data_IF_165727236869
#
_entry.id   IF_165727236869
#
_cell.length_a   1.000
_cell.length_b   1.000
_cell.length_c   1.000
_cell.angle_alpha   90.00
_cell.angle_beta   90.00
_cell.angle_gamma   90.00
#
_symmetry.space_group_name_H-M   'P 1'
#
loop_
_entity.id
_entity.type
_entity.pdbx_description
1 polymer ?
#
# COMPACT_ATOMS: atom_id res chain seq x y z
N UNK A 1 33.96 -42.24 -45.41
CA UNK A 1 32.96 -41.38 -45.32
C UNK A 1 32.68 -40.95 -43.54
N UNK A 2 32.96 -40.10 -43.04
CA UNK A 2 32.98 -40.62 -41.63
C UNK A 2 33.07 -38.98 -41.09
N UNK A 3 33.98 -37.84 -41.62
CA UNK A 3 33.71 -37.48 -41.07
C UNK A 3 32.64 -36.07 -41.35
N UNK A 4 32.04 -36.05 -42.80
CA UNK A 4 30.74 -35.24 -42.62
C UNK A 4 29.97 -35.37 -41.64
N UNK A 5 29.41 -36.51 -41.17
CA UNK A 5 28.31 -36.72 -39.98
C UNK A 5 28.42 -36.26 -38.94
N UNK A 6 29.97 -35.79 -38.73
CA UNK A 6 30.02 -35.49 -37.21
C UNK A 6 30.05 -34.01 -37.25
N UNK A 7 30.32 -33.22 -37.84
CA UNK A 7 30.32 -31.57 -38.38
C UNK A 7 28.54 -31.33 -38.54
N UNK A 8 27.76 -32.09 -38.60
CA UNK A 8 26.29 -32.02 -39.10
C UNK A 8 25.80 -31.86 -37.57
N UNK A 9 26.55 -32.84 -36.83
CA UNK A 9 26.06 -33.20 -35.53
C UNK A 9 26.50 -31.93 -34.52
N UNK A 10 27.76 -31.63 -34.71
CA UNK A 10 27.99 -30.54 -33.72
C UNK A 10 27.04 -29.16 -33.98
N UNK A 11 27.26 -29.24 -35.26
CA UNK A 11 25.82 -27.58 -35.60
C UNK A 11 24.41 -28.03 -35.15
N UNK A 12 24.16 -29.03 -34.56
CA UNK A 12 22.45 -29.21 -34.64
C UNK A 12 22.60 -29.56 -32.59
N UNK A 13 23.69 -29.41 -32.02
CA UNK A 13 23.84 -29.77 -30.60
C UNK A 13 24.20 -28.25 -30.32
N UNK A 14 25.02 -27.24 -31.00
CA UNK A 14 25.09 -25.90 -30.64
C UNK A 14 23.58 -25.23 -30.89
N UNK A 15 23.05 -25.42 -32.28
CA UNK A 15 21.36 -24.72 -32.07
C UNK A 15 20.83 -25.29 -31.04
N UNK A 16 20.77 -26.63 -30.66
CA UNK A 16 19.81 -27.29 -29.15
C UNK A 16 20.64 -25.77 -28.52
N UNK A 17 21.49 -26.32 -27.80
CA UNK A 17 21.81 -25.49 -26.27
C UNK A 17 21.70 -23.89 -26.21
N UNK A 18 21.79 -23.11 -27.82
CA UNK A 18 21.16 -21.73 -27.73
C UNK A 18 20.20 -21.98 -27.07
N UNK A 19 18.86 -22.48 -28.05
CA UNK A 19 17.23 -22.46 -27.78
C UNK A 19 17.12 -22.84 -26.62
N UNK A 20 17.37 -23.95 -25.55
CA UNK A 20 17.86 -24.34 -24.34
C UNK A 20 17.78 -23.37 -23.69
N UNK A 21 18.91 -22.38 -24.14
CA UNK A 21 19.30 -21.27 -23.18
C UNK A 21 18.59 -19.72 -23.38
N UNK A 22 18.26 -19.69 -24.16
CA UNK A 22 16.95 -18.36 -24.74
C UNK A 22 15.55 -18.62 -23.96
N UNK A 23 14.84 -20.15 -24.08
CA UNK A 23 13.68 -20.56 -23.44
C UNK A 23 14.34 -20.25 -21.92
N UNK A 24 15.20 -21.13 -21.51
CA UNK A 24 15.71 -20.67 -19.86
C UNK A 24 15.86 -19.58 -19.29
N UNK A 25 16.13 -18.16 -20.30
CA UNK A 25 16.34 -17.01 -20.05
C UNK A 25 15.20 -16.28 -19.89
N UNK A 26 13.90 -16.52 -20.92
CA UNK A 26 12.81 -16.35 -20.88
C UNK A 26 11.86 -16.51 -19.73
N UNK A 27 11.89 -17.86 -19.33
CA UNK A 27 11.23 -18.48 -18.38
C UNK A 27 12.22 -17.72 -17.19
N UNK A 28 13.18 -17.29 -16.88
CA UNK A 28 13.53 -16.29 -15.74
C UNK A 28 13.01 -15.02 -16.02
N UNK A 29 13.01 -14.58 -17.32
CA UNK A 29 11.92 -13.17 -17.27
C UNK A 29 10.90 -12.71 -16.41
N UNK A 30 10.09 -14.13 -16.70
CA UNK A 30 8.68 -13.61 -16.62
C UNK A 30 8.77 -14.43 -15.24
N UNK A 31 9.39 -15.11 -14.70
CA UNK A 31 9.37 -15.65 -13.59
C UNK A 31 9.79 -14.54 -11.96
N UNK A 32 10.66 -13.77 -13.31
CA UNK A 32 10.79 -12.19 -12.23
C UNK A 32 9.97 -11.03 -12.23
N UNK A 33 9.40 -11.27 -13.56
CA UNK A 33 8.05 -10.30 -13.41
C UNK A 33 7.32 -10.51 -13.09
N UNK A 34 6.62 -12.07 -12.52
CA UNK A 34 5.54 -12.59 -11.91
C UNK A 34 5.97 -12.76 -10.35
N UNK A 35 7.37 -12.43 -9.74
CA UNK A 35 7.85 -11.97 -8.42
C UNK A 35 7.98 -10.64 -8.18
N UNK A 36 8.28 -9.88 -9.74
CA UNK A 36 8.19 -8.29 -8.95
C UNK A 36 6.61 -8.20 -9.24
N UNK A 37 5.89 -8.61 -10.14
CA UNK A 37 4.47 -8.01 -10.33
C UNK A 37 4.02 -9.12 -8.75
N UNK A 38 3.67 -9.90 -8.32
CA UNK A 38 3.98 -10.79 -6.92
C UNK A 38 4.14 -9.68 -5.63
N UNK A 39 5.19 -8.78 -5.48
CA UNK A 39 5.46 -7.97 -4.97
C UNK A 39 5.53 -6.27 -5.35
N UNK A 40 4.69 -6.04 -6.31
CA UNK A 40 4.57 -4.91 -6.49
C UNK A 40 2.93 -4.60 -6.99
N UNK A 41 2.07 -5.54 -6.85
CA UNK A 41 0.83 -5.86 -6.90
C UNK A 41 0.31 -5.36 -5.77
N UNK A 42 0.17 -3.55 -5.46
CA UNK A 42 -0.28 -2.98 -5.41
C UNK A 42 -1.60 -3.54 -5.18
N UNK A 43 -2.46 -3.09 -4.14
CA UNK A 43 -4.26 -3.27 -3.88
C UNK A 43 -4.49 -4.41 -4.78
N UNK A 44 -5.18 -5.97 -4.51
CA UNK A 44 -5.34 -6.74 -5.75
C UNK A 44 -5.74 -5.93 -6.71
N UNK A 45 -6.05 -6.42 -7.85
CA UNK A 45 -6.62 -5.47 -9.23
C UNK A 45 -8.22 -5.93 -8.72
N UNK A 46 -9.01 -6.65 -8.39
CA UNK A 46 -10.51 -6.53 -8.13
C UNK A 46 -10.42 -5.22 -6.75
N UNK A 47 -9.70 -5.72 -5.76
CA UNK A 47 -9.84 -4.34 -4.77
C UNK A 47 -9.69 -2.94 -5.35
N UNK A 48 -8.68 -3.04 -6.39
CA UNK A 48 -8.95 -1.05 -7.42
C UNK A 48 -10.14 -0.97 -7.92
N UNK A 49 -10.66 -2.40 -8.69
CA UNK A 49 -11.78 -1.79 -9.56
C UNK A 49 -13.25 -1.32 -8.72
N UNK A 50 -13.02 -2.10 -7.51
CA UNK A 50 -13.93 -2.02 -6.33
C UNK A 50 -13.67 -0.25 -5.78
N UNK A 51 -12.47 -0.02 -5.74
CA UNK A 51 -12.74 1.26 -5.42
C UNK A 51 -12.48 2.44 -6.28
N UNK A 52 -12.53 2.31 -7.65
CA UNK A 52 -12.95 2.99 -8.46
C UNK A 52 -14.28 3.27 -8.45
N UNK A 53 -14.97 2.31 -8.77
CA UNK A 53 -16.35 2.41 -8.72
C UNK A 53 -16.96 2.89 -7.89
N UNK A 54 -16.39 2.72 -6.66
CA UNK A 54 -17.02 3.37 -5.08
C UNK A 54 -16.43 4.75 -4.95
N UNK A 55 -15.33 5.60 -5.50
CA UNK A 55 -14.51 6.58 -5.00
C UNK A 55 -14.00 7.37 -5.94
N UNK A 56 -14.33 7.02 -6.94
CA UNK A 56 -13.71 7.38 -8.41
C UNK A 56 -12.17 8.20 -7.80
N UNK A 57 -11.81 8.47 -9.42
CA UNK A 57 -10.02 9.13 -8.89
C UNK A 57 -10.09 10.29 -9.44
N UNK A 58 -9.71 10.77 -8.43
CA UNK A 58 -9.10 12.54 -8.52
C UNK A 58 -8.21 12.92 -9.98
N UNK A 59 -8.27 14.03 -10.30
CA UNK A 59 -7.47 14.42 -11.57
C UNK A 59 -6.14 14.44 -11.35
N UNK A 60 -5.02 13.46 -12.58
CA UNK A 60 -3.60 13.45 -12.31
C UNK A 60 -2.63 14.49 -11.71
N UNK A 61 -3.04 15.65 -12.20
CA UNK A 61 -2.25 16.65 -11.39
C UNK A 61 -2.17 17.05 -10.04
N UNK A 62 -3.64 15.94 -9.64
CA UNK A 62 -3.71 15.99 -7.89
C UNK A 62 -2.98 15.07 -7.26
N UNK A 63 -3.36 14.22 -7.97
CA UNK A 63 -2.43 13.08 -7.64
C UNK A 63 -0.66 12.67 -6.91
N UNK A 64 -0.30 13.69 -8.46
CA UNK A 64 0.51 13.65 -8.27
C UNK A 64 1.39 14.51 -7.07
N UNK A 65 0.58 15.75 -7.38
CA UNK A 65 0.49 16.20 -5.92
C UNK A 65 0.81 16.25 -4.33
N UNK A 66 0.02 14.94 -4.37
CA UNK A 66 -0.11 14.06 -2.90
C UNK A 66 1.04 13.17 -2.61
N UNK A 67 1.13 12.98 -4.30
CA UNK A 67 2.46 11.63 -4.48
C UNK A 67 3.81 12.30 -3.43
N UNK A 68 3.82 13.92 -3.56
CA UNK A 68 5.10 14.54 -3.52
C UNK A 68 5.09 15.08 -2.19
N UNK A 69 3.45 15.34 -1.58
CA UNK A 69 3.47 15.82 -0.40
C UNK A 69 3.95 14.20 1.01
N UNK A 70 3.18 13.09 0.40
CA UNK A 70 3.84 12.07 1.28
C UNK A 70 5.12 11.62 1.04
N UNK A 71 5.59 12.23 0.18
CA UNK A 71 7.62 11.72 -0.29
C UNK A 71 7.86 12.94 1.02
N UNK A 72 7.38 14.24 0.76
CA UNK A 72 7.87 15.19 1.93
C UNK A 72 7.68 14.82 3.28
N UNK A 73 6.88 14.41 3.87
CA UNK A 73 6.37 13.57 4.96
C UNK A 73 6.82 12.19 5.45
N UNK A 74 8.33 12.08 4.34
CA UNK A 74 9.18 11.32 4.77
C UNK A 74 8.36 9.99 4.48
N UNK A 75 7.47 9.58 3.51
CA UNK A 75 6.81 8.55 3.76
C UNK A 75 7.72 7.39 2.41
N UNK A 76 7.78 6.28 2.59
CA UNK A 76 8.71 5.44 2.16
C UNK A 76 8.16 4.44 0.90
N UNK A 77 8.90 3.69 0.77
CA UNK A 77 8.46 2.54 -0.11
C UNK A 77 7.63 1.30 0.39
N UNK A 78 7.79 1.23 2.16
CA UNK A 78 6.75 0.51 2.89
C UNK A 78 5.50 0.75 3.11
N UNK A 79 4.98 2.25 2.85
CA UNK A 79 3.79 2.66 2.78
C UNK A 79 3.33 3.23 0.74
N UNK A 80 3.57 2.14 0.32
CA UNK A 80 3.60 2.10 -0.72
C UNK A 80 1.59 2.13 -1.25
N UNK A 81 1.13 0.99 -0.73
CA UNK A 81 -0.25 1.10 -0.85
C UNK A 81 -1.02 2.39 -0.26
N UNK A 82 -0.83 2.74 0.63
CA UNK A 82 -1.25 3.61 1.61
C UNK A 82 -1.25 4.95 0.76
N UNK A 83 0.05 5.62 0.11
CA UNK A 83 0.38 7.17 -0.66
C UNK A 83 -0.69 6.58 -1.89
N UNK A 84 -0.53 5.29 -2.32
CA UNK A 84 -1.30 5.47 -3.69
C UNK A 84 -2.47 5.50 -3.91
N UNK A 85 -3.50 4.86 -2.55
CA UNK A 85 -4.54 4.89 -1.91
C UNK A 85 -5.46 6.46 -1.65
N UNK A 86 -4.43 6.98 -0.79
CA UNK A 86 -5.00 8.63 -0.91
C UNK A 86 -4.84 9.57 -1.78
N UNK A 87 -3.46 9.17 -2.58
CA UNK A 87 -3.05 9.86 -3.78
C UNK A 87 -4.32 10.04 -4.91
N UNK A 88 -4.92 8.77 -4.80
CA UNK A 88 -5.43 8.44 -6.07
C UNK A 88 -7.16 9.14 -6.06
N UNK A 89 -7.43 8.54 -4.42
CA UNK A 89 -8.89 8.51 -4.61
C UNK A 89 -9.66 10.07 -3.22
N UNK A 90 -8.52 10.18 -2.42
CA UNK A 90 -8.84 11.70 -1.83
C UNK A 90 -9.82 12.04 -1.27
N UNK A 91 -11.04 11.33 -0.30
CA UNK A 91 -12.01 11.26 -0.20
C UNK A 91 -12.10 11.14 1.41
N UNK A 92 -13.54 11.58 1.81
CA UNK A 92 -13.62 11.07 3.40
C UNK A 92 -14.30 9.47 2.96
N UNK A 93 -14.00 8.59 3.79
CA UNK A 93 -14.01 7.45 3.36
C UNK A 93 -15.05 6.55 4.18
N UNK A 94 -16.06 6.72 4.15
CA UNK A 94 -17.53 5.51 4.93
C UNK A 94 -16.43 4.33 5.10
N UNK A 95 -17.03 3.84 6.26
CA UNK A 95 -16.75 2.42 6.69
C UNK A 95 -17.89 1.78 7.65
N UNK A 96 -17.14 0.68 8.26
CA UNK A 96 -17.60 0.05 9.72
C UNK A 96 -17.53 0.87 10.59
N UNK A 97 -16.60 2.01 11.24
CA UNK A 97 -15.86 2.34 12.31
C UNK A 97 -16.42 4.03 12.29
N UNK A 98 -17.04 4.45 11.54
CA UNK A 98 -17.24 5.77 11.18
C UNK A 98 -16.62 6.07 9.63
N UNK A 99 -15.68 7.05 9.81
CA UNK A 99 -15.50 7.51 8.18
C UNK A 99 -13.70 8.17 8.58
N UNK A 100 -13.26 7.86 7.31
CA UNK A 100 -12.21 8.61 7.66
C UNK A 100 -11.67 10.04 7.02
N UNK A 101 -10.93 10.63 7.72
CA UNK A 101 -11.06 12.18 6.93
C UNK A 101 -10.30 11.87 5.68
N UNK A 102 -10.61 12.45 4.51
CA UNK A 102 -9.96 13.17 3.26
C UNK A 102 -8.57 13.29 3.77
N UNK A 103 -7.27 12.17 4.09
CA UNK A 103 -6.28 12.48 4.38
C UNK A 103 -5.39 13.25 3.85
N UNK A 104 -5.33 13.33 2.32
CA UNK A 104 -4.34 13.65 1.61
C UNK A 104 -4.68 15.38 1.82
N UNK A 105 -6.20 15.74 1.90
CA UNK A 105 -6.36 17.07 2.10
C UNK A 105 -6.06 17.48 3.49
N UNK A 106 -6.39 16.80 4.38
CA UNK A 106 -5.84 17.47 5.58
C UNK A 106 -4.49 17.89 5.64
N UNK A 107 -3.60 16.83 5.26
CA UNK A 107 -2.22 16.40 5.41
C UNK A 107 -1.66 18.15 4.44
N UNK A 108 -1.84 18.68 3.59
CA UNK A 108 -2.07 19.65 2.82
C UNK A 108 -1.80 20.85 3.66
N UNK A 109 -2.60 21.27 4.94
CA UNK A 109 -1.95 22.45 5.89
C UNK A 109 -1.87 21.33 7.13
N UNK A 110 -0.73 20.25 6.99
CA UNK A 110 -0.27 20.65 8.05
C UNK A 110 -0.24 20.63 9.42
N UNK A 111 -0.12 21.74 9.35
CA UNK A 111 0.05 22.77 11.00
C UNK A 111 -1.62 22.20 11.46
N UNK A 112 -2.74 22.20 10.77
CA UNK A 112 -3.99 22.51 11.32
C UNK A 112 -4.22 21.04 10.86
N UNK A 113 -3.70 19.82 10.80
CA UNK A 113 -3.57 18.33 10.46
C UNK A 113 -3.98 17.93 11.45
N UNK A 114 -5.33 16.83 11.78
CA UNK A 114 -5.69 16.12 12.66
C UNK A 114 -4.48 15.48 13.39
N UNK A 115 -3.57 15.11 12.75
CA UNK A 115 -2.71 14.23 13.17
C UNK A 115 -1.34 14.88 14.29
N UNK A 116 -1.55 16.65 13.45
CA UNK A 116 -0.34 17.56 14.04
C UNK A 116 -0.55 17.96 15.78
N UNK A 117 -2.26 18.27 15.52
CA UNK A 117 -3.36 18.40 16.88
C UNK A 117 -2.94 17.82 18.08
N UNK A 118 -2.48 16.26 17.62
CA UNK A 118 -2.44 14.98 18.60
C UNK A 118 -1.17 15.47 18.66
N UNK A 119 0.15 15.45 18.17
CA UNK A 119 1.16 14.96 18.30
C UNK A 119 1.67 16.71 19.52
N UNK A 120 1.01 17.89 19.17
CA UNK A 120 0.59 18.81 20.04
C UNK A 120 0.07 18.93 21.67
N UNK A 121 -1.01 17.84 21.55
CA UNK A 121 -2.13 18.04 22.85
C UNK A 121 -1.65 16.87 23.65
N UNK A 122 -1.43 15.33 22.91
CA UNK A 122 -1.17 14.16 23.70
C UNK A 122 0.43 13.41 23.71
N UNK A 123 1.00 14.11 22.78
CA UNK A 123 2.60 13.75 22.65
C UNK A 123 2.65 12.33 21.41
N UNK A 124 1.58 12.51 20.46
CA UNK A 124 1.49 11.43 19.35
C UNK A 124 2.89 10.93 18.61
N UNK A 125 3.55 10.30 18.97
CA UNK A 125 4.89 9.82 17.89
C UNK A 125 4.74 10.17 16.63
N UNK A 126 5.87 10.71 16.19
CA UNK A 126 5.91 11.36 14.89
C UNK A 126 5.50 10.26 13.76
N UNK A 127 6.28 8.62 13.92
CA UNK A 127 5.36 7.93 12.70
C UNK A 127 4.18 7.31 12.87
N UNK A 128 3.47 7.87 13.78
CA UNK A 128 1.09 7.83 13.63
C UNK A 128 1.23 8.87 13.01
N UNK A 129 0.48 8.57 12.11
CA UNK A 129 -0.64 9.08 11.66
C UNK A 129 -2.56 9.17 11.59
N UNK A 130 -3.13 10.05 11.94
CA UNK A 130 -4.56 9.86 12.55
C UNK A 130 -5.32 9.96 11.17
N UNK A 131 -6.14 8.54 10.97
CA UNK A 131 -7.17 8.46 9.98
C UNK A 131 -8.23 8.67 10.67
N UNK A 132 -8.80 9.01 11.16
CA UNK A 132 -10.36 9.72 11.56
C UNK A 132 -10.39 11.03 12.26
N UNK A 133 -11.40 11.41 12.49
CA UNK A 133 -11.45 12.80 12.94
C UNK A 133 -11.24 13.45 14.23
N UNK A 134 -11.65 14.61 14.59
CA UNK A 134 -11.60 14.65 16.31
C UNK A 134 -13.38 14.48 16.57
N UNK A 135 -14.16 14.54 15.60
CA UNK A 135 -15.39 14.34 16.38
C UNK A 135 -16.04 12.43 16.89
N UNK A 136 -14.56 11.56 16.87
CA UNK A 136 -14.90 10.10 17.27
C UNK A 136 -14.00 10.49 18.15
N UNK A 137 -14.70 9.86 19.50
CA UNK A 137 -13.29 9.97 20.70
C UNK A 137 -12.39 8.68 20.40
N UNK A 138 -12.76 7.77 19.44
CA UNK A 138 -11.79 7.03 19.15
C UNK A 138 -10.87 7.31 18.44
N UNK A 139 -9.45 6.50 17.92
CA UNK A 139 -8.65 6.75 17.10
C UNK A 139 -8.57 5.84 16.09
N UNK A 140 -8.24 5.69 15.02
CA UNK A 140 -7.21 4.71 14.16
C UNK A 140 -5.87 5.44 13.63
N UNK A 141 -4.92 4.99 13.31
CA UNK A 141 -3.82 5.27 13.55
C UNK A 141 -2.62 4.39 12.94
N UNK A 142 -1.90 5.08 11.83
CA UNK A 142 -1.29 4.35 10.66
C UNK A 142 0.25 4.48 11.40
N UNK A 143 0.78 3.52 11.08
CA UNK A 143 2.42 3.58 11.54
C UNK A 143 3.06 3.64 10.19
N UNK A 144 3.61 5.09 10.01
CA UNK A 144 4.40 4.89 8.75
C UNK A 144 6.05 3.75 8.73
N UNK A 145 6.46 4.00 9.75
CA UNK A 145 7.51 3.06 9.80
C UNK A 145 7.31 1.67 9.92
N UNK A 146 6.18 0.84 9.67
CA UNK A 146 5.89 -0.21 9.80
C UNK A 146 4.61 -1.09 8.88
N UNK A 147 4.17 0.47 8.59
CA UNK A 147 2.76 -0.12 7.39
C UNK A 147 1.38 -0.69 8.20
N UNK A 148 1.66 -0.94 9.52
CA UNK A 148 0.35 -1.07 10.85
C UNK A 148 -0.63 -0.48 11.08
N UNK A 149 -2.22 -0.78 11.56
CA UNK A 149 -2.45 -0.31 11.51
C UNK A 149 -3.52 -0.01 13.05
N UNK A 150 -3.68 0.88 13.57
CA UNK A 150 -4.61 0.38 14.95
C UNK A 150 -5.68 0.85 15.44
N UNK A 151 -7.12 0.38 15.98
CA UNK A 151 -7.55 1.02 16.48
C UNK A 151 -7.70 1.61 17.85
N UNK A 152 -7.63 2.21 18.63
CA UNK A 152 -7.16 2.47 19.91
C UNK A 152 -8.12 3.46 20.50
N UNK A 153 -9.19 2.78 21.70
CA UNK A 153 -10.29 3.63 22.13
C UNK A 153 -10.17 4.72 23.28
N UNK A 154 -10.76 5.86 22.92
CA UNK A 154 -10.37 7.02 23.53
C UNK A 154 -9.69 6.70 24.97
N UNK A 155 -9.92 6.10 25.96
CA UNK A 155 -9.70 6.09 27.34
C UNK A 155 -8.07 5.10 27.13
N UNK A 156 -7.43 4.63 26.24
CA UNK A 156 -6.68 3.77 26.21
C UNK A 156 -4.96 4.59 25.51
N UNK A 157 -5.25 5.74 24.51
CA UNK A 157 -4.58 6.36 23.95
C UNK A 157 -3.36 6.80 24.81
N UNK A 158 -3.15 7.26 25.68
CA UNK A 158 -2.13 7.42 26.78
C UNK A 158 -1.29 5.77 26.55
N UNK A 159 -1.92 4.89 27.08
CA UNK A 159 -1.28 3.34 27.04
C UNK A 159 -0.83 2.88 25.83
N UNK A 160 -1.39 3.37 24.85
CA UNK A 160 -1.14 3.33 23.09
C UNK A 160 0.35 3.83 23.14
N UNK A 161 0.49 5.37 23.63
CA UNK A 161 1.55 6.45 23.48
C UNK A 161 2.72 5.70 24.15
N UNK A 162 2.40 4.88 24.94
CA UNK A 162 3.52 4.40 26.20
C UNK A 162 3.79 3.17 25.95
N UNK A 163 2.76 2.06 25.42
CA UNK A 163 3.60 0.69 25.77
C UNK A 163 2.29 0.08 24.32
N UNK A 164 1.84 0.99 23.39
CA UNK A 164 1.26 0.13 22.60
C UNK A 164 0.37 -0.96 22.57
N UNK A 165 -0.55 -0.17 23.63
CA UNK A 165 -1.49 -0.99 23.86
C UNK A 165 -3.09 -0.51 22.97
N UNK A 166 -3.34 -1.48 22.19
CA UNK A 166 -4.86 -1.29 21.44
C UNK A 166 -5.92 -2.11 21.53
N UNK A 167 -7.10 -1.69 20.97
CA UNK A 167 -8.11 -2.42 20.87
C UNK A 167 -8.29 -3.42 19.84
N UNK A 168 -7.66 -3.06 18.50
CA UNK A 168 -7.58 -3.66 17.64
C UNK A 168 -6.32 -3.33 16.46
N UNK A 169 -5.99 -4.58 15.59
CA UNK A 169 -4.69 -4.43 15.09
C UNK A 169 -4.95 -4.63 13.52
N UNK A 170 -4.51 -4.21 12.52
CA UNK A 170 -4.30 -4.41 11.03
C UNK A 170 -2.61 -4.70 10.97
N UNK A 171 -2.00 -5.90 10.21
CA UNK A 171 -0.80 -5.75 9.69
C UNK A 171 -0.48 -5.55 8.79
N UNK A 172 -1.21 -4.95 8.10
CA UNK A 172 -0.96 -3.57 6.84
C UNK A 172 -1.96 -2.62 6.68
N UNK A 173 -1.78 -1.50 5.64
CA UNK A 173 -2.89 -0.65 5.32
C UNK A 173 -3.51 -1.56 4.47
N UNK A 174 -3.35 -2.82 3.72
CA UNK A 174 -4.48 -2.91 2.72
C UNK A 174 -5.36 -4.03 3.29
N UNK A 175 -5.04 -4.82 4.52
CA UNK A 175 -5.70 -5.33 5.41
C UNK A 175 -7.05 -5.10 6.58
N UNK A 176 -6.29 -3.21 6.64
CA UNK A 176 -7.21 -2.29 7.38
C UNK A 176 -8.33 -1.83 6.69
N UNK A 177 -7.60 -1.38 5.14
CA UNK A 177 -8.80 -0.88 4.41
C UNK A 177 -9.74 -1.61 3.66
N UNK A 178 -9.56 -2.65 3.42
CA UNK A 178 -10.26 -4.13 3.00
C UNK A 178 -11.06 -4.18 3.86
N UNK A 179 -10.98 -4.36 5.75
CA UNK A 179 -12.02 -5.21 6.41
C UNK A 179 -12.93 -3.68 7.10
N UNK A 180 -12.28 -2.54 6.99
CA UNK A 180 -13.36 -1.33 7.12
C UNK A 180 -14.23 -0.94 6.21
N UNK A 181 -13.86 -1.24 4.54
CA UNK A 181 -14.94 -1.14 4.06
C UNK A 181 -15.56 -2.71 3.84
N UNK A 182 -15.27 -3.23 4.49
CA UNK A 182 -16.10 -4.93 4.66
C UNK A 182 -16.49 -5.33 3.37
N UNK A 183 -14.96 -5.37 2.33
CA UNK A 183 -14.62 -5.82 0.98
C UNK A 183 -14.35 -7.32 1.41
N UNK A 184 -15.20 -8.14 1.09
CA UNK A 184 -14.94 -9.97 1.29
C UNK A 184 -14.54 -10.14 -0.62
N UNK A 185 -13.49 -10.57 -0.57
CA UNK A 185 -12.88 -11.30 -1.94
C UNK A 185 -14.02 -12.54 -1.98
N UNK A 186 -14.77 -12.56 -1.70
CA UNK A 186 -15.49 -13.77 -1.56
C UNK A 186 -17.01 -13.88 -2.66
N UNK A 187 -17.32 -13.15 -3.59
CA UNK A 187 -17.77 -13.81 -5.14
C UNK A 187 -17.14 -12.99 -6.30
N UNK A 188 -16.54 -13.92 -6.15
CA UNK A 188 -16.04 -14.37 -7.87
C UNK A 188 -16.29 -15.71 -8.67
#
# INVERSE_FOLDING_TARGET
MRLIRIESNIGKIGRKQKKDAEEKLENVKVNLLIFISKRFVMLDTNFKEYLDDEFGRILPENQNKYRELFKRLGFGKINHDFVEFWSTYSDEIYGKIGYLVDLAMDLEDFSSSQTEILRKNIGLPDNYFSLLNNELDDYILYDKNTDEVFFVEAPNIQKFIENKQFSKHWNSFEYFIKDYLNYNAYYV
#
